data_IF_053549418227
#
_entry.id   IF_053549418227
#
_cell.length_a   1.000
_cell.length_b   1.000
_cell.length_c   1.000
_cell.angle_alpha   90.00
_cell.angle_beta   90.00
_cell.angle_gamma   90.00
#
_symmetry.space_group_name_H-M   'P 1'
#
loop_
_entity.id
_entity.type
_entity.pdbx_description
1 polymer ?
#
# COMPACT_ATOMS: atom_id res chain seq x y z
N UNK A 1 -30.81 20.32 6.45
CA UNK A 1 -30.34 18.94 7.00
C UNK A 1 -31.07 18.23 6.04
N UNK A 2 -29.98 17.71 5.30
CA UNK A 2 -30.03 17.02 3.96
C UNK A 2 -30.22 15.73 4.34
N UNK A 3 -31.47 14.85 3.78
CA UNK A 3 -31.72 13.83 3.83
C UNK A 3 -31.28 13.41 2.84
N UNK A 4 -29.92 12.65 2.50
CA UNK A 4 -29.20 11.79 1.66
C UNK A 4 -30.51 10.66 1.41
N UNK A 5 -31.11 10.01 0.60
CA UNK A 5 -32.11 8.95 0.32
C UNK A 5 -31.62 7.75 0.53
N UNK A 6 -32.21 6.97 0.96
CA UNK A 6 -31.79 6.06 1.47
C UNK A 6 -31.21 5.24 0.40
N UNK A 7 -31.99 4.91 -0.72
CA UNK A 7 -31.24 4.95 -1.90
C UNK A 7 -29.49 5.67 -2.39
N UNK A 8 -29.76 6.90 -2.11
CA UNK A 8 -28.24 7.66 -2.01
C UNK A 8 -27.07 7.07 -0.87
N UNK A 9 -27.76 6.57 0.20
CA UNK A 9 -26.92 6.33 1.12
C UNK A 9 -26.33 4.94 1.12
N UNK A 10 -27.06 4.07 0.65
CA UNK A 10 -26.95 2.61 0.34
C UNK A 10 -25.82 2.53 -0.91
N UNK A 11 -25.53 3.57 -1.78
CA UNK A 11 -25.01 3.35 -3.08
C UNK A 11 -23.68 4.01 -2.63
N UNK A 12 -24.16 5.22 -1.68
CA UNK A 12 -22.54 5.54 -1.20
C UNK A 12 -22.07 4.49 -0.56
N UNK A 13 -22.42 3.88 0.70
CA UNK A 13 -22.39 2.85 1.63
C UNK A 13 -21.21 1.60 0.49
N UNK A 14 -21.80 1.25 -0.45
CA UNK A 14 -21.59 0.55 -1.32
C UNK A 14 -20.37 0.94 -2.05
N UNK A 15 -20.16 2.24 -2.69
CA UNK A 15 -18.41 2.55 -3.00
C UNK A 15 -17.63 2.83 -1.82
N UNK A 16 -18.23 3.05 -0.83
CA UNK A 16 -16.80 3.24 0.32
C UNK A 16 -16.66 1.80 0.54
N UNK A 17 -17.14 0.74 0.95
CA UNK A 17 -16.73 -0.64 0.75
C UNK A 17 -15.85 -1.18 -0.26
N UNK A 18 -16.52 -0.94 -1.40
CA UNK A 18 -15.19 -0.95 -2.54
C UNK A 18 -14.15 -0.34 -2.44
N UNK A 19 -14.02 0.66 -2.09
CA UNK A 19 -13.44 1.84 -2.33
C UNK A 19 -12.05 1.36 -0.97
N UNK A 20 -12.78 0.76 0.32
CA UNK A 20 -11.76 0.37 1.29
C UNK A 20 -11.36 -0.49 1.25
N UNK A 21 -11.48 -1.49 0.05
CA UNK A 21 -11.22 -3.01 -0.16
C UNK A 21 -10.14 -2.66 -1.28
N UNK A 22 -10.27 -2.13 -1.94
CA UNK A 22 -9.35 -1.24 -2.98
C UNK A 22 -7.94 -0.99 -2.55
N UNK A 23 -8.42 -0.60 -1.35
CA UNK A 23 -7.08 0.15 -0.70
C UNK A 23 -5.94 -0.54 -0.16
N UNK A 24 -6.98 -2.11 1.27
CA UNK A 24 -6.38 -3.08 1.14
C UNK A 24 -5.80 -3.49 0.37
N UNK A 25 -6.44 -3.76 -0.53
CA UNK A 25 -5.37 -4.83 -1.90
C UNK A 25 -4.30 -3.96 -2.42
N UNK A 26 -4.64 -2.60 -2.37
CA UNK A 26 -2.87 -2.41 -3.18
C UNK A 26 -1.82 -1.90 -1.87
N UNK A 27 -2.24 -2.07 -0.07
CA UNK A 27 -1.55 -2.12 0.47
C UNK A 27 -1.12 -3.45 0.74
N UNK A 28 -2.03 -4.54 0.65
CA UNK A 28 -1.52 -5.99 0.35
C UNK A 28 0.24 -6.54 -0.62
N UNK A 29 -1.17 -6.02 -1.89
CA UNK A 29 0.36 -5.69 -2.64
C UNK A 29 1.48 -5.56 -2.60
N UNK A 30 2.11 -4.33 -2.02
CA UNK A 30 3.11 -3.55 -1.20
C UNK A 30 3.46 -4.28 -0.54
N UNK A 31 2.79 -5.19 0.30
CA UNK A 31 3.81 -5.67 1.72
C UNK A 31 4.08 -6.88 1.11
N UNK A 32 3.44 -7.86 -0.05
CA UNK A 32 3.74 -8.95 -0.08
C UNK A 32 5.37 -8.93 -0.37
N UNK A 33 5.84 -7.94 -1.41
CA UNK A 33 7.31 -7.50 -1.66
C UNK A 33 8.03 -7.79 -0.81
N UNK A 34 8.03 -7.64 0.91
CA UNK A 34 8.44 -7.45 2.02
C UNK A 34 8.13 -8.65 2.82
N UNK A 35 7.13 -9.40 2.68
CA UNK A 35 7.28 -10.71 3.40
C UNK A 35 7.33 -11.68 2.66
N UNK A 36 7.02 -12.05 1.26
CA UNK A 36 8.00 -12.82 0.66
C UNK A 36 9.10 -12.88 0.60
N UNK A 37 10.11 -11.80 1.09
CA UNK A 37 11.62 -12.48 0.87
C UNK A 37 12.23 -12.16 2.59
N UNK A 38 11.01 -11.14 3.72
CA UNK A 38 11.45 -11.84 4.68
C UNK A 38 12.01 -13.01 5.22
N UNK A 39 12.74 -13.31 6.20
CA UNK A 39 12.96 -15.06 6.47
C UNK A 39 12.48 -14.60 8.15
N UNK A 40 12.37 -13.85 8.93
CA UNK A 40 11.47 -13.68 10.40
C UNK A 40 9.95 -13.22 9.79
N UNK A 41 9.38 -13.40 8.68
CA UNK A 41 7.88 -13.30 8.19
C UNK A 41 7.20 -14.82 8.44
N UNK A 42 8.57 -16.09 7.83
CA UNK A 42 8.20 -17.20 8.09
C UNK A 42 7.51 -17.58 9.58
N UNK A 43 8.68 -16.96 10.52
CA UNK A 43 8.07 -17.73 11.74
C UNK A 43 7.09 -16.31 12.85
N UNK A 44 7.12 -15.74 12.16
CA UNK A 44 5.92 -14.30 12.70
C UNK A 44 4.50 -14.72 12.78
N UNK A 45 4.35 -15.31 14.27
CA UNK A 45 2.80 -16.30 14.61
C UNK A 45 1.81 -14.86 14.94
N UNK A 46 0.58 -14.84 13.87
CA UNK A 46 -0.46 -13.82 14.26
C UNK A 46 -1.55 -14.62 15.26
N UNK A 47 -2.89 -13.77 15.46
CA UNK A 47 -4.24 -14.22 16.07
C UNK A 47 -4.79 -15.14 15.13
N UNK A 48 -4.53 -14.84 13.68
CA UNK A 48 -4.62 -15.78 12.99
C UNK A 48 -3.69 -17.03 11.76
N UNK A 49 -3.14 -16.81 12.23
CA UNK A 49 -1.55 -17.66 12.04
C UNK A 49 -0.79 -17.06 11.49
N UNK A 50 0.62 -18.10 10.75
CA UNK A 50 1.44 -17.42 10.55
C UNK A 50 1.75 -16.44 9.13
N UNK A 51 2.52 -15.46 9.15
CA UNK A 51 2.50 -14.14 8.31
C UNK A 51 2.36 -14.25 7.11
N UNK A 52 3.93 -15.28 6.59
CA UNK A 52 3.85 -15.31 5.33
C UNK A 52 2.61 -16.56 4.64
N UNK A 53 2.16 -17.56 5.57
CA UNK A 53 0.78 -18.39 5.73
C UNK A 53 -0.24 -17.60 4.61
N UNK A 54 -0.43 -16.58 5.81
CA UNK A 54 -1.90 -16.08 5.77
C UNK A 54 -1.87 -15.14 4.02
N UNK A 55 -0.62 -14.67 3.41
CA UNK A 55 -0.48 -13.97 2.26
C UNK A 55 -0.08 -15.48 1.17
N UNK A 56 0.39 -16.23 1.27
CA UNK A 56 0.02 -17.57 0.29
C UNK A 56 -1.12 -17.73 0.25
N UNK A 57 -1.95 -17.94 1.04
CA UNK A 57 -3.28 -18.81 1.29
C UNK A 57 -4.48 -17.64 0.74
N UNK A 58 -3.86 -16.08 0.54
CA UNK A 58 -5.22 -15.46 -0.09
C UNK A 58 -4.78 -15.95 -1.53
N UNK A 59 -5.72 -15.83 -2.51
CA UNK A 59 -6.28 -15.94 -3.98
C UNK A 59 -5.42 -14.98 -4.95
N UNK A 60 -4.47 -15.25 -5.72
CA UNK A 60 -3.57 -14.65 -6.21
C UNK A 60 -4.06 -13.25 -6.93
N UNK A 61 -5.23 -13.32 -7.43
CA UNK A 61 -5.94 -12.24 -7.97
C UNK A 61 -6.22 -11.08 -7.43
N UNK A 62 -5.61 -11.28 -6.39
CA UNK A 62 -5.97 -10.14 -4.57
C UNK A 62 -5.17 -9.39 -4.20
N UNK A 63 -3.78 -9.81 -5.29
CA UNK A 63 -2.68 -9.20 -4.70
C UNK A 63 -1.96 -9.10 -5.63
N UNK A 64 -2.33 -9.50 -7.29
CA UNK A 64 -1.40 -9.30 -8.12
C UNK A 64 -2.29 -8.70 -8.95
N UNK A 65 -3.91 -9.02 -9.04
CA UNK A 65 -4.68 -8.03 -10.37
C UNK A 65 -5.78 -7.34 -9.87
N UNK A 66 -5.18 -6.09 -9.14
CA UNK A 66 -5.94 -5.16 -8.22
C UNK A 66 -7.34 -4.49 -8.81
N UNK A 67 -7.16 -3.96 -10.26
CA UNK A 67 -8.89 -4.15 -11.24
C UNK A 67 -9.28 -5.09 -11.22
N UNK A 68 -9.04 -6.01 -11.18
CA UNK A 68 -10.61 -7.04 -11.34
C UNK A 68 -10.92 -7.60 -10.48
N UNK A 69 -11.96 -7.78 -9.95
CA UNK A 69 -13.10 -8.17 -8.81
C UNK A 69 -14.16 -9.58 -9.79
N UNK A 70 -14.15 -10.51 -9.34
CA UNK A 70 -15.34 -11.28 -10.25
C UNK A 70 -16.53 -11.03 -9.07
N UNK A 71 -17.82 -11.94 -9.60
CA UNK A 71 -18.57 -11.15 -8.95
C UNK A 71 -18.84 -12.38 -7.28
N UNK A 72 -18.28 -12.97 -7.05
CA UNK A 72 -17.84 -13.74 -6.30
C UNK A 72 -17.64 -12.94 -4.77
N UNK A 73 -16.71 -12.27 -5.46
CA UNK A 73 -15.85 -10.58 -4.71
C UNK A 73 -16.80 -9.75 -4.36
N UNK A 74 -17.40 -9.33 -5.35
CA UNK A 74 -18.33 -7.91 -5.43
C UNK A 74 -19.27 -8.64 -4.34
N UNK A 75 -19.83 -9.89 -4.36
CA UNK A 75 -20.76 -10.27 -3.07
C UNK A 75 -20.46 -10.42 -1.78
N UNK A 76 -18.90 -10.90 -1.35
CA UNK A 76 -17.54 -10.76 -0.42
C UNK A 76 -17.46 -9.17 0.26
N UNK A 77 -17.47 -8.14 -1.11
CA UNK A 77 -17.08 -7.22 -0.47
C UNK A 77 -18.22 -6.09 -0.07
N UNK A 78 -19.47 -6.45 -0.71
CA UNK A 78 -20.85 -6.24 -0.49
C UNK A 78 -21.10 -6.48 0.77
N UNK A 79 -20.95 -7.75 1.66
CA UNK A 79 -21.00 -8.55 2.36
C UNK A 79 -20.03 -7.96 3.92
N UNK A 80 -19.38 -7.23 3.52
CA UNK A 80 -17.75 -7.02 4.24
C UNK A 80 -17.07 -8.24 4.83
N UNK A 81 -16.98 -9.27 4.41
CA UNK A 81 -16.66 -10.71 4.59
C UNK A 81 -14.84 -10.26 4.30
N UNK A 82 -14.80 -9.68 2.62
CA UNK A 82 -13.21 -9.14 2.19
C UNK A 82 -12.62 -8.41 3.50
N UNK A 83 -13.18 -7.04 4.02
CA UNK A 83 -13.07 -6.23 4.53
C UNK A 83 -12.21 -6.95 5.83
N UNK A 84 -13.09 -7.94 6.43
CA UNK A 84 -12.59 -8.67 7.47
C UNK A 84 -11.88 -9.61 7.60
N UNK A 85 -11.74 -10.04 6.65
CA UNK A 85 -10.20 -10.98 5.95
C UNK A 85 -9.40 -9.65 5.04
N UNK A 86 -9.06 -9.19 4.96
CA UNK A 86 -8.19 -7.79 4.50
C UNK A 86 -7.57 -7.90 5.71
N UNK A 87 -8.01 -7.15 6.47
CA UNK A 87 -7.65 -5.59 7.74
C UNK A 87 -6.44 -6.31 8.32
N UNK A 88 -7.23 -7.80 9.19
CA UNK A 88 -5.77 -8.15 10.46
C UNK A 88 -4.92 -8.77 9.66
N UNK A 89 -4.75 -8.77 8.36
CA UNK A 89 -3.67 -8.98 7.67
C UNK A 89 -2.69 -7.97 7.07
N UNK A 90 -3.49 -7.06 6.92
CA UNK A 90 -2.48 -5.79 6.42
C UNK A 90 -2.22 -4.86 7.92
N UNK A 91 -2.85 -4.85 9.26
CA UNK A 91 -2.51 -4.60 10.55
C UNK A 91 -1.47 -6.03 10.58
N UNK A 92 -1.36 -6.83 10.86
CA UNK A 92 0.11 -8.05 11.17
C UNK A 92 1.02 -7.43 10.30
N UNK A 93 1.15 -7.47 8.96
CA UNK A 93 2.15 -7.26 7.90
C UNK A 93 2.47 -5.43 8.24
N UNK A 94 1.97 -4.60 8.57
CA UNK A 94 2.48 -2.99 9.00
C UNK A 94 3.45 -3.47 10.54
N UNK A 95 2.69 -3.92 11.64
CA UNK A 95 3.32 -4.42 12.29
C UNK A 95 5.12 -5.12 12.42
N UNK A 96 4.51 -6.11 11.39
CA UNK A 96 6.40 -6.92 11.39
C UNK A 96 7.03 -6.06 10.37
N UNK A 97 6.80 -5.31 8.92
CA UNK A 97 7.37 -4.85 8.15
C UNK A 97 8.47 -3.32 8.84
N UNK A 98 7.29 -2.53 9.59
CA UNK A 98 7.67 -1.62 10.43
C UNK A 98 8.30 -2.16 11.74
N UNK A 99 9.26 -3.20 12.46
CA UNK A 99 9.61 -4.06 13.30
C UNK A 99 10.93 -4.59 13.00
N UNK A 100 10.62 -5.09 11.83
CA UNK A 100 11.62 -5.93 11.76
C UNK A 100 12.88 -5.08 11.18
N UNK A 101 14.10 -5.69 11.33
CA UNK A 101 15.27 -5.03 10.84
C UNK A 101 15.61 -5.85 9.72
N UNK A 102 15.35 -6.71 8.86
CA UNK A 102 15.18 -7.52 7.67
C UNK A 102 14.32 -6.33 6.78
N UNK A 103 13.06 -6.35 7.17
CA UNK A 103 12.20 -5.45 6.43
C UNK A 103 13.08 -4.24 6.23
N UNK A 104 13.35 -3.38 7.28
CA UNK A 104 13.51 -2.19 7.38
C UNK A 104 14.62 -1.58 6.32
N UNK A 105 15.75 -2.74 6.28
CA UNK A 105 16.67 -2.33 5.44
C UNK A 105 15.93 -2.09 4.01
N UNK A 106 14.61 -1.97 3.58
CA UNK A 106 14.73 -2.39 1.85
C UNK A 106 13.49 -0.97 2.56
N UNK A 107 13.37 -0.42 3.56
CA UNK A 107 12.64 0.98 3.76
C UNK A 107 13.37 1.97 3.00
N UNK A 108 12.43 3.17 1.80
CA UNK A 108 12.96 3.77 1.74
C UNK A 108 13.33 5.05 2.14
N UNK A 109 13.89 6.15 2.00
CA UNK A 109 14.31 7.78 2.98
C UNK A 109 13.37 8.69 1.67
N UNK A 110 12.46 9.99 2.19
CA UNK A 110 11.87 10.63 1.16
C UNK A 110 12.67 11.29 -0.07
N UNK A 111 12.41 11.33 -0.78
CA UNK A 111 13.57 11.85 -1.70
C UNK A 111 13.53 13.20 -1.98
N UNK A 112 12.87 13.79 -1.03
CA UNK A 112 13.06 15.49 -1.03
C UNK A 112 12.99 16.60 0.49
N UNK A 113 13.40 15.21 1.32
CA UNK A 113 13.82 15.98 2.65
C UNK A 113 15.36 15.15 3.08
N UNK A 114 15.99 15.75 4.08
CA UNK A 114 17.02 15.03 5.01
C UNK A 114 16.95 14.40 6.03
N UNK A 115 15.50 14.49 6.44
CA UNK A 115 15.50 13.25 7.57
C UNK A 115 15.57 11.57 6.90
N UNK A 116 16.74 11.10 7.24
CA UNK A 116 16.55 10.07 6.98
C UNK A 116 16.30 8.80 8.39
N UNK A 117 16.10 8.99 9.69
CA UNK A 117 15.64 8.88 10.72
C UNK A 117 14.21 7.71 10.38
N UNK A 118 13.47 8.48 9.65
CA UNK A 118 11.97 7.65 8.46
C UNK A 118 12.30 7.37 7.69
N UNK A 119 11.92 5.83 7.80
CA UNK A 119 11.53 5.10 6.56
C UNK A 119 10.55 5.05 5.84
N UNK A 120 10.04 5.33 4.89
CA UNK A 120 8.56 4.72 4.45
C UNK A 120 8.54 4.05 3.49
N UNK A 121 7.38 3.69 3.89
CA UNK A 121 7.25 1.96 2.85
C UNK A 121 6.01 2.46 1.94
N UNK A 122 5.72 1.95 0.60
CA UNK A 122 4.69 2.24 -0.37
C UNK A 122 3.55 1.66 0.42
N UNK A 123 2.99 1.32 1.40
CA UNK A 123 2.25 0.79 1.44
C UNK A 123 1.15 1.57 2.48
N UNK A 124 1.74 2.95 3.24
CA UNK A 124 1.78 3.77 3.86
C UNK A 124 0.92 4.99 3.11
N UNK A 125 -0.29 5.05 2.42
CA UNK A 125 -0.57 5.59 1.50
C UNK A 125 -0.96 6.72 2.06
N UNK A 126 -1.27 6.88 3.33
CA UNK A 126 -2.04 7.63 4.53
C UNK A 126 -0.71 9.26 4.59
N UNK A 127 0.28 8.73 4.16
CA UNK A 127 1.45 9.83 4.52
C UNK A 127 2.51 9.49 3.43
N UNK A 128 2.78 8.69 2.33
CA UNK A 128 3.81 8.27 1.11
C UNK A 128 3.03 8.35 -0.34
N UNK A 129 3.24 9.23 -0.91
CA UNK A 129 3.17 9.06 -2.35
C UNK A 129 4.21 8.24 -2.86
N UNK A 130 4.29 7.43 -3.46
CA UNK A 130 5.04 7.05 -4.74
C UNK A 130 5.05 7.20 -5.88
N UNK A 131 6.08 7.69 -6.33
CA UNK A 131 6.23 8.19 -8.20
C UNK A 131 5.83 7.34 -9.28
N UNK A 132 5.01 7.40 -9.18
CA UNK A 132 4.42 6.80 -10.62
C UNK A 132 5.77 6.08 -11.75
N UNK A 133 6.61 6.90 -12.09
CA UNK A 133 7.53 6.83 -12.89
C UNK A 133 8.83 5.87 -12.57
N UNK A 134 9.24 6.40 -11.39
CA UNK A 134 10.44 5.75 -10.95
C UNK A 134 10.57 4.77 -9.47
N UNK A 135 9.43 5.08 -8.55
CA UNK A 135 9.22 4.34 -7.96
C UNK A 135 9.69 4.53 -6.32
N UNK A 136 10.17 5.85 -6.90
CA UNK A 136 10.58 6.84 -5.31
C UNK A 136 9.55 7.21 -4.48
N UNK A 137 10.21 6.81 -3.12
CA UNK A 137 9.10 7.40 -2.35
C UNK A 137 9.51 8.77 -1.76
N UNK A 138 8.21 9.26 -1.31
CA UNK A 138 7.82 10.68 -0.30
C UNK A 138 7.12 10.72 0.56
N UNK A 139 7.08 11.99 1.17
CA UNK A 139 5.92 12.05 2.07
C UNK A 139 5.43 12.81 0.99
N UNK A 140 3.73 12.94 1.43
CA UNK A 140 2.54 13.78 0.37
C UNK A 140 2.67 14.95 0.45
N UNK A 141 3.39 15.57 1.77
CA UNK A 141 3.87 17.02 2.18
C UNK A 141 4.94 17.20 1.18
N UNK A 142 5.82 16.67 1.40
CA UNK A 142 7.09 17.03 0.27
C UNK A 142 6.51 17.19 -1.13
N UNK A 143 5.99 15.98 -1.61
CA UNK A 143 5.80 16.14 -2.98
C UNK A 143 4.84 17.52 -3.35
N UNK A 144 4.03 17.68 -2.39
CA UNK A 144 3.27 18.56 -2.48
C UNK A 144 3.46 19.82 -2.74
N UNK A 145 4.64 20.11 -1.81
CA UNK A 145 5.61 21.31 -1.95
C UNK A 145 6.76 21.50 -3.58
N UNK A 146 6.79 20.25 -3.62
CA UNK A 146 7.82 19.92 -5.26
C UNK A 146 6.52 20.21 -6.18
N UNK A 147 5.26 20.04 -6.06
CA UNK A 147 4.53 20.02 -7.67
C UNK A 147 4.08 21.57 -7.55
N UNK A 148 4.16 22.69 -6.51
CA UNK A 148 4.18 23.55 -6.53
C UNK A 148 4.85 24.51 -7.08
N UNK A 149 6.32 24.08 -7.04
CA UNK A 149 7.57 24.48 -7.34
C UNK A 149 7.42 24.65 -8.71
N UNK A 150 7.26 23.40 -9.48
CA UNK A 150 7.55 22.70 -11.13
C UNK A 150 6.03 23.03 -11.57
N UNK A 151 5.76 23.59 -13.04
CA UNK A 151 5.24 22.88 -13.73
C UNK A 151 4.90 21.86 -14.54
N UNK A 152 5.84 20.57 -13.74
CA UNK A 152 5.85 19.53 -14.56
C UNK A 152 4.29 18.43 -13.48
N UNK A 153 3.59 18.31 -14.55
CA UNK A 153 1.96 17.75 -14.11
C UNK A 153 2.40 15.99 -14.06
N UNK A 154 3.73 15.36 -14.04
CA UNK A 154 4.07 14.02 -13.11
C UNK A 154 5.60 13.83 -12.90
N UNK A 155 5.80 13.01 -12.30
CA UNK A 155 7.60 12.81 -11.67
C UNK A 155 7.70 13.38 -10.54
N UNK A 156 8.92 13.22 -10.20
CA UNK A 156 9.42 13.75 -8.72
C UNK A 156 11.23 14.04 -9.10
N UNK A 157 11.69 14.71 -8.04
CA UNK A 157 13.07 15.21 -7.89
C UNK A 157 14.17 14.14 -9.06
N UNK A 158 14.17 13.11 -8.81
CA UNK A 158 15.05 11.70 -9.63
C UNK A 158 14.40 12.08 -10.83
N UNK A 159 13.46 12.09 -11.42
CA UNK A 159 12.55 12.19 -12.51
C UNK A 159 12.65 13.04 -13.91
N UNK A 160 13.24 14.30 -12.82
CA UNK A 160 13.55 15.48 -13.92
C UNK A 160 15.60 15.89 -13.39
N UNK A 161 15.78 15.20 -12.73
CA UNK A 161 17.23 14.90 -12.60
C UNK A 161 17.92 13.84 -13.12
N UNK A 162 18.05 13.43 -14.41
CA UNK A 162 18.72 12.08 -14.31
C UNK A 162 20.42 12.10 -14.22
N UNK A 163 20.53 11.94 -13.26
CA UNK A 163 21.82 11.81 -12.94
C UNK A 163 22.24 10.21 -12.85
N UNK A 164 22.58 9.29 -13.46
CA UNK A 164 23.15 8.16 -13.35
C UNK A 164 23.33 7.53 -12.57
N UNK A 165 22.41 5.78 -12.77
CA UNK A 165 22.95 4.98 -12.33
C UNK A 165 23.35 3.66 -13.27
N UNK A 166 24.67 3.54 -14.46
CA UNK A 166 25.13 2.83 -14.84
C UNK A 166 26.37 2.36 -13.53
N UNK A 167 25.37 1.21 -13.00
CA UNK A 167 26.93 0.22 -11.88
C UNK A 167 26.48 -0.91 -12.33
N UNK A 168 26.23 -1.80 -13.52
CA UNK A 168 26.71 -3.25 -13.79
C UNK A 168 28.40 -3.23 -13.07
N UNK A 169 28.49 -3.68 -11.68
CA UNK A 169 29.74 -4.20 -11.28
C UNK A 169 29.40 -5.99 -11.25
#
# INVERSE_FOLDING_TARGET
>A
MYIISLENYLQVEKIRVLKHVIVLREKLSYMWDYIKECPDAEEAVTKCGNLRTLFTSLEQHLLHSLDLFSLSDLVRVHNKDMSTLLEPIVYYAKCHIEACEHCKQYGATCVYCENSEELLFPFQMEKVYKCGTCGSLSHLKCQAKFRRKTSADKGCKKCHQPNKIGSNI
#
